data_IF_010894948256
#
_entry.id   IF_010894948256
#
_cell.length_a   1.000
_cell.length_b   1.000
_cell.length_c   1.000
_cell.angle_alpha   90.00
_cell.angle_beta   90.00
_cell.angle_gamma   90.00
#
_symmetry.space_group_name_H-M   'P 1'
#
loop_
_entity.id
_entity.type
_entity.pdbx_description
1 polymer ?
#
# COMPACT_ATOMS: atom_id res chain seq x y z
N UNK A 1 -8.07 -6.65 -9.54
CA UNK A 1 -7.22 -7.64 -9.26
C UNK A 1 -6.88 -8.24 -7.75
N UNK A 2 -7.06 -10.01 -7.45
CA UNK A 2 -7.49 -10.38 -6.17
C UNK A 2 -6.40 -10.71 -5.67
N UNK A 3 -5.48 -11.12 -5.97
CA UNK A 3 -4.39 -11.74 -5.74
C UNK A 3 -3.58 -11.40 -4.28
N UNK A 4 -2.81 -12.49 -3.67
CA UNK A 4 -2.24 -12.30 -2.46
C UNK A 4 -1.40 -10.97 -2.39
N UNK A 5 -1.03 -10.20 -1.32
CA UNK A 5 -0.65 -8.67 -0.61
C UNK A 5 0.39 -9.18 0.48
N UNK A 6 1.79 -9.06 -0.09
CA UNK A 6 2.69 -8.81 0.93
C UNK A 6 2.00 -8.02 2.00
N UNK A 7 2.36 -8.40 3.41
CA UNK A 7 1.78 -7.59 4.71
C UNK A 7 3.12 -6.35 5.01
N UNK A 8 4.05 -6.35 4.35
CA UNK A 8 5.74 -6.23 4.83
C UNK A 8 5.76 -5.08 3.39
N UNK A 9 5.61 -5.12 2.58
CA UNK A 9 6.04 -4.40 1.63
C UNK A 9 4.73 -3.62 0.73
N UNK A 10 3.58 -4.56 1.03
CA UNK A 10 2.06 -3.95 0.56
C UNK A 10 2.07 -4.29 -1.37
N UNK A 11 2.98 -5.36 -1.87
CA UNK A 11 2.72 -5.46 -3.14
C UNK A 11 2.00 -6.32 -3.57
N UNK A 12 0.89 -6.46 -4.41
CA UNK A 12 -0.22 -7.39 -4.97
C UNK A 12 0.81 -7.94 -6.05
N UNK A 13 0.57 -9.36 -5.72
CA UNK A 13 0.82 -10.36 -7.01
C UNK A 13 -0.49 -11.04 -7.63
N UNK A 14 -0.55 -11.40 -8.65
CA UNK A 14 -1.73 -12.14 -9.57
C UNK A 14 -2.12 -13.04 -8.80
N UNK A 15 -3.60 -13.52 -8.81
CA UNK A 15 -4.86 -14.33 -8.48
C UNK A 15 -4.19 -15.26 -8.44
N UNK A 16 -2.97 -16.18 -8.01
CA UNK A 16 -2.51 -17.19 -7.52
C UNK A 16 -2.13 -17.33 -6.06
N UNK A 17 -1.83 -18.40 -6.18
CA UNK A 17 -1.23 -19.24 -4.59
C UNK A 17 -0.02 -17.90 -4.40
N UNK A 18 0.06 -17.57 -2.93
CA UNK A 18 1.25 -16.59 -2.67
C UNK A 18 2.39 -16.96 -3.16
N UNK A 19 3.50 -16.39 -3.29
CA UNK A 19 5.29 -17.00 -3.28
C UNK A 19 5.41 -17.35 -2.01
N UNK A 20 6.30 -18.21 -2.18
CA UNK A 20 6.75 -18.49 -0.50
C UNK A 20 7.40 -17.65 0.25
N UNK A 21 8.30 -16.84 -1.03
CA UNK A 21 8.77 -15.49 -0.47
C UNK A 21 8.74 -14.45 -1.34
N UNK A 22 8.63 -13.62 -0.36
CA UNK A 22 8.28 -12.14 -1.53
C UNK A 22 9.23 -11.73 -2.35
N UNK A 23 9.56 -11.46 -3.87
CA UNK A 23 10.37 -11.18 -4.28
C UNK A 23 11.05 -9.96 -3.77
N UNK A 24 10.11 -8.70 -3.86
CA UNK A 24 10.55 -7.54 -3.41
C UNK A 24 10.89 -7.46 -2.06
N UNK A 25 10.24 -7.86 -0.99
CA UNK A 25 11.38 -8.55 0.08
C UNK A 25 12.72 -8.98 0.26
N UNK A 26 12.88 -10.06 -0.52
CA UNK A 26 14.19 -11.03 -0.54
C UNK A 26 15.04 -9.81 -1.02
N UNK A 27 15.25 -8.83 -1.41
CA UNK A 27 15.66 -8.12 -1.25
C UNK A 27 16.70 -7.38 0.29
N UNK A 28 17.59 -7.30 0.31
CA UNK A 28 18.59 -7.07 1.34
C UNK A 28 18.92 -5.80 1.86
N UNK A 29 17.53 -4.88 1.46
CA UNK A 29 17.23 -3.65 1.94
C UNK A 29 16.12 -3.36 2.34
N UNK A 30 14.99 -4.46 2.30
CA UNK A 30 14.11 -4.80 2.63
C UNK A 30 13.93 -5.55 4.41
N UNK A 31 13.25 -4.95 5.21
CA UNK A 31 12.89 -5.33 6.26
C UNK A 31 11.80 -6.18 6.53
N UNK A 32 12.32 -7.57 6.94
CA UNK A 32 11.10 -9.36 6.98
C UNK A 32 11.26 -9.14 8.55
N UNK A 33 9.91 -9.08 9.43
CA UNK A 33 9.94 -9.03 10.68
C UNK A 33 10.13 -10.59 11.34
N UNK A 34 11.17 -10.71 12.28
CA UNK A 34 11.50 -11.89 12.46
C UNK A 34 10.46 -12.97 12.81
N UNK A 35 9.16 -12.27 12.52
CA UNK A 35 7.89 -13.85 12.04
C UNK A 35 8.04 -14.12 10.90
N UNK A 36 8.65 -13.54 10.13
CA UNK A 36 8.66 -14.17 8.84
C UNK A 36 7.78 -13.46 7.67
N UNK A 37 7.70 -14.23 6.49
CA UNK A 37 6.54 -13.68 5.51
C UNK A 37 5.19 -13.43 6.11
N UNK A 38 3.83 -12.63 5.87
CA UNK A 38 2.84 -12.83 6.05
C UNK A 38 1.87 -12.30 4.73
N UNK A 39 0.88 -12.81 4.75
CA UNK A 39 0.20 -12.34 3.62
C UNK A 39 -1.08 -12.15 3.63
N UNK A 40 -1.95 -11.08 3.13
CA UNK A 40 -3.10 -10.77 3.69
C UNK A 40 -3.97 -10.81 1.95
N UNK A 41 -5.02 -10.32 1.63
CA UNK A 41 -5.99 -9.75 0.36
C UNK A 41 -6.04 -8.14 0.72
N UNK A 42 -6.97 -7.77 -0.53
CA UNK A 42 -7.24 -6.46 -0.61
C UNK A 42 -8.62 -6.57 0.37
N UNK A 43 -9.45 -7.51 0.08
CA UNK A 43 -10.45 -7.74 0.30
C UNK A 43 -10.84 -8.09 2.33
N UNK A 44 -9.56 -8.64 2.48
CA UNK A 44 -9.29 -8.38 4.03
C UNK A 44 -9.09 -7.34 4.83
N UNK A 45 -8.15 -6.71 3.96
CA UNK A 45 -7.33 -5.34 5.04
C UNK A 45 -8.77 -4.57 4.45
N UNK A 46 -9.35 -4.28 3.41
CA UNK A 46 -10.24 -3.51 3.68
C UNK A 46 -11.66 -3.28 4.72
N UNK A 47 -11.43 -4.42 5.51
CA UNK A 47 -12.07 -4.68 6.85
C UNK A 47 -11.38 -4.33 7.96
N UNK A 48 -10.49 -4.03 8.10
CA UNK A 48 -9.67 -3.12 9.08
C UNK A 48 -9.05 -2.03 8.55
N UNK A 49 -8.73 -2.02 7.76
CA UNK A 49 -8.26 -0.68 7.31
C UNK A 49 -9.05 0.49 6.20
N UNK A 50 -8.44 1.63 5.90
CA UNK A 50 -9.67 2.31 5.14
C UNK A 50 -8.12 3.75 4.34
N UNK A 51 -8.71 4.10 3.27
CA UNK A 51 -7.95 4.75 2.98
C UNK A 51 -8.57 6.61 3.97
N UNK A 52 -7.93 7.35 4.12
CA UNK A 52 -7.70 8.72 4.71
C UNK A 52 -7.28 9.73 3.98
N UNK A 53 -7.58 10.78 3.84
CA UNK A 53 -7.97 12.05 3.30
C UNK A 53 -7.61 12.81 4.00
N UNK A 54 -6.30 13.56 4.26
CA UNK A 54 -6.01 14.67 4.02
C UNK A 54 -5.69 16.16 3.94
N UNK A 55 -6.12 17.70 3.99
CA UNK A 55 -5.59 18.83 2.85
C UNK A 55 -4.34 18.93 3.53
N UNK A 56 -3.01 19.42 3.25
CA UNK A 56 -1.87 19.35 3.56
C UNK A 56 -1.90 20.81 3.34
N UNK A 57 -1.90 21.37 1.90
CA UNK A 57 -1.90 22.58 1.62
C UNK A 57 -3.33 22.49 0.55
N UNK A 58 -3.62 23.95 -0.17
CA UNK A 58 -4.82 24.30 -0.94
C UNK A 58 -4.25 23.61 -2.00
N UNK A 59 -4.94 22.33 -2.87
CA UNK A 59 -5.06 22.24 -3.71
C UNK A 59 -3.74 20.55 -3.48
N UNK A 60 -3.84 20.28 -2.57
CA UNK A 60 -2.77 18.97 -1.75
C UNK A 60 -3.48 18.45 -1.07
N UNK A 61 -3.77 17.34 -1.26
CA UNK A 61 -4.64 16.29 -0.55
C UNK A 61 -3.46 15.08 -0.09
N UNK A 62 -3.23 14.49 0.88
CA UNK A 62 -2.70 13.45 1.29
C UNK A 62 -3.42 12.50 1.78
N UNK A 63 -3.11 10.91 0.71
CA UNK A 63 -4.09 10.00 0.91
C UNK A 63 -3.28 8.95 1.48
N UNK A 64 -3.44 8.11 2.92
CA UNK A 64 -2.71 7.25 3.55
C UNK A 64 -3.40 6.44 4.39
N UNK A 65 -3.14 5.03 4.52
CA UNK A 65 -3.98 3.92 4.67
C UNK A 65 -3.83 4.34 6.35
N UNK A 66 -5.32 3.84 6.95
CA UNK A 66 -5.65 3.52 8.52
C UNK A 66 -6.07 2.69 9.05
N UNK A 67 -5.52 1.81 10.11
CA UNK A 67 -4.07 2.30 10.28
C UNK A 67 -3.13 2.17 9.21
N UNK A 68 -1.71 2.73 9.42
CA UNK A 68 -0.29 2.45 8.85
C UNK A 68 -0.48 0.57 8.46
N UNK A 69 -0.40 0.58 7.41
CA UNK A 69 0.10 -1.00 6.80
C UNK A 69 1.36 -0.94 5.74
N UNK A 70 1.60 -1.87 6.19
CA UNK A 70 3.52 -2.06 5.25
C UNK A 70 4.09 -1.09 5.57
N UNK A 71 4.65 -0.26 4.84
CA UNK A 71 5.60 0.47 4.65
C UNK A 71 5.22 2.20 5.45
N UNK A 72 3.82 2.05 4.90
CA UNK A 72 3.25 3.41 5.61
C UNK A 72 3.31 4.47 4.38
N UNK A 73 3.01 4.26 3.16
CA UNK A 73 3.03 4.66 1.92
C UNK A 73 2.05 5.75 1.89
N UNK A 74 2.09 6.74 1.50
CA UNK A 74 1.28 8.26 1.17
C UNK A 74 1.53 7.82 -0.16
N UNK A 75 -0.03 8.60 -0.75
CA UNK A 75 -0.10 9.27 -2.16
C UNK A 75 -0.59 10.69 -1.63
N UNK A 76 -0.12 11.01 -2.92
CA UNK A 76 -0.58 13.05 -2.70
C UNK A 76 -1.12 13.19 -4.40
N UNK A 77 -2.81 13.87 -4.05
CA UNK A 77 -3.77 14.09 -5.05
C UNK A 77 -3.40 15.77 -5.16
N UNK A 78 -2.10 16.21 -6.07
CA UNK A 78 -2.24 17.81 -6.51
C UNK A 78 -3.43 17.99 -7.69
N UNK A 79 -4.53 18.98 -7.37
CA UNK A 79 -5.55 19.46 -7.73
C UNK A 79 -5.55 20.70 -8.59
N UNK A 80 -5.55 21.06 -9.76
CA UNK A 80 -5.03 22.22 -10.35
C UNK A 80 -5.86 22.64 -11.34
N UNK A 81 -6.31 23.89 -11.58
CA UNK A 81 -7.38 24.28 -12.72
C UNK A 81 -7.58 23.31 -14.07
N UNK A 82 -6.06 22.90 -14.37
CA UNK A 82 -5.76 22.16 -15.58
C UNK A 82 -5.62 20.66 -15.77
N UNK A 83 -6.18 20.34 -14.60
CA UNK A 83 -6.26 19.41 -14.03
C UNK A 83 -5.89 18.25 -13.26
N UNK A 84 -5.73 17.13 -12.02
CA UNK A 84 -5.32 16.60 -11.40
C UNK A 84 -4.25 15.84 -11.52
N UNK A 85 -3.12 15.75 -10.59
CA UNK A 85 -2.12 13.99 -10.69
C UNK A 85 -2.15 13.98 -9.00
N UNK A 86 -1.81 12.10 -9.47
CA UNK A 86 -1.68 11.51 -8.49
C UNK A 86 -0.65 11.08 -8.51
N UNK A 87 0.16 11.51 -7.63
CA UNK A 87 1.53 11.03 -6.93
C UNK A 87 1.97 9.95 -6.16
N UNK A 88 2.44 9.10 -6.55
CA UNK A 88 2.54 7.59 -5.70
C UNK A 88 1.54 7.09 -5.71
N UNK A 89 1.28 5.60 -5.03
CA UNK A 89 0.56 5.16 -4.87
C UNK A 89 0.11 4.48 -3.74
N UNK A 90 -1.25 3.79 -3.43
CA UNK A 90 -1.10 3.18 -2.05
C UNK A 90 -1.79 1.59 -2.55
N UNK A 91 -1.54 0.53 -1.19
CA UNK A 91 -2.28 -0.99 -1.83
C UNK A 91 -3.56 -1.63 -1.05
N UNK A 92 -4.21 -0.45 -0.53
CA UNK A 92 -5.75 -0.48 -0.68
C UNK A 92 -6.10 0.22 -1.32
#
# INVERSE_FOLDING_TARGET
MTGPMCVTCGTEYPDAAAPEICPICADERQYVPAGGQAWTSRAALARSHRNGFHEEEPGLIGIATEPVFAIGQRALLVMTPHGNLLWDCLSL
#
